data_IF_474534897441
#
_entry.id   IF_474534897441
#
_cell.length_a   1.000
_cell.length_b   1.000
_cell.length_c   1.000
_cell.angle_alpha   90.00
_cell.angle_beta   90.00
_cell.angle_gamma   90.00
#
_symmetry.space_group_name_H-M   'P 1'
#
loop_
_entity.id
_entity.type
_entity.pdbx_description
1 polymer ?
#
# COMPACT_ATOMS: atom_id res chain seq x y z
N UNK A 1 12.90 -13.82 22.13
CA UNK A 1 12.83 -12.68 21.40
C UNK A 1 13.29 -12.79 20.08
N UNK A 2 12.47 -13.20 19.13
CA UNK A 2 12.04 -13.58 17.32
C UNK A 2 13.30 -12.20 17.25
N UNK A 3 14.87 -12.53 16.99
CA UNK A 3 15.62 -11.56 16.21
C UNK A 3 14.72 -11.35 14.54
N UNK A 4 14.19 -10.50 14.56
CA UNK A 4 13.34 -10.19 13.12
C UNK A 4 14.96 -10.00 12.29
N UNK A 5 15.16 -10.37 11.11
CA UNK A 5 15.91 -10.56 10.51
C UNK A 5 16.19 -8.86 9.93
N UNK A 6 16.66 -8.14 9.96
CA UNK A 6 16.94 -6.84 9.76
C UNK A 6 17.05 -7.02 8.14
N UNK A 7 15.79 -6.60 7.30
CA UNK A 7 16.34 -6.43 5.61
C UNK A 7 17.25 -5.58 5.46
N UNK A 8 18.05 -6.38 3.94
CA UNK A 8 18.77 -5.67 3.74
C UNK A 8 17.93 -4.06 2.55
N UNK A 9 19.37 -3.26 2.64
CA UNK A 9 18.24 -2.13 2.13
C UNK A 9 17.62 -2.85 0.32
N UNK A 10 18.33 -3.06 -0.27
CA UNK A 10 17.75 -4.19 -1.70
C UNK A 10 16.62 -4.83 -1.69
N UNK A 11 16.77 -5.36 -0.11
CA UNK A 11 15.23 -6.58 -0.01
C UNK A 11 13.99 -5.39 0.48
N UNK A 12 14.19 -4.19 1.17
CA UNK A 12 13.58 -3.50 1.13
C UNK A 12 12.49 -2.34 0.08
N UNK A 13 13.61 -1.84 -0.45
CA UNK A 13 13.35 -1.94 -1.88
C UNK A 13 12.94 -2.47 -3.15
N UNK A 14 12.97 -4.05 -3.25
CA UNK A 14 11.92 -4.98 -3.70
C UNK A 14 10.56 -5.10 -2.94
N UNK A 15 10.49 -5.06 -2.17
CA UNK A 15 9.31 -5.05 -0.92
C UNK A 15 8.40 -3.74 -1.63
N UNK A 16 9.04 -2.81 -1.72
CA UNK A 16 8.51 -1.31 -1.93
C UNK A 16 8.00 -1.56 -3.61
N UNK A 17 8.27 -2.40 -4.67
CA UNK A 17 8.13 -2.51 -5.83
C UNK A 17 7.23 -3.47 -6.04
N UNK A 18 6.81 -4.18 -5.01
CA UNK A 18 5.42 -5.38 -4.77
C UNK A 18 4.11 -4.54 -4.92
N UNK A 19 3.54 -4.32 -5.76
CA UNK A 19 2.00 -4.12 -5.82
C UNK A 19 0.87 -4.38 -5.69
N UNK A 20 -0.08 -4.03 -5.88
CA UNK A 20 -1.61 -4.69 -5.57
C UNK A 20 -1.52 -5.32 -6.78
N UNK A 21 -2.07 -6.68 -7.45
CA UNK A 21 -2.35 -7.29 -8.80
C UNK A 21 -3.06 -5.98 -9.71
N UNK A 22 -2.20 -5.91 -11.23
CA UNK A 22 -3.06 -4.46 -11.79
C UNK A 22 -4.94 -4.79 -11.90
N UNK A 23 -4.96 -6.02 -12.07
CA UNK A 23 -6.70 -6.47 -12.79
C UNK A 23 -7.18 -6.72 -10.96
N UNK A 24 -6.63 -6.49 -9.67
CA UNK A 24 -7.49 -6.31 -8.59
C UNK A 24 -7.25 -4.75 -8.64
N UNK A 25 -6.32 -4.38 -8.39
CA UNK A 25 -6.83 -2.36 -8.14
C UNK A 25 -7.47 -2.14 -9.40
N UNK A 26 -7.46 -2.71 -10.71
CA UNK A 26 -8.55 -1.83 -11.61
C UNK A 26 -10.17 -1.94 -11.00
N UNK A 27 -10.22 -3.54 -10.93
CA UNK A 27 -11.76 -3.58 -9.88
C UNK A 27 -11.85 -2.90 -8.64
N UNK A 28 -11.04 -2.86 -8.09
CA UNK A 28 -11.24 -2.03 -6.99
C UNK A 28 -11.36 -0.62 -7.19
N UNK A 29 -11.00 0.08 -8.14
CA UNK A 29 -10.90 1.54 -9.10
C UNK A 29 -12.29 1.46 -9.47
N UNK A 30 -13.62 0.13 -10.52
CA UNK A 30 -14.42 0.87 -11.15
C UNK A 30 -15.16 -0.04 -9.55
N UNK A 31 -15.40 -0.75 -8.99
CA UNK A 31 -16.08 -1.06 -7.87
C UNK A 31 -16.55 0.23 -6.73
N UNK A 32 -15.62 1.20 -6.53
CA UNK A 32 -15.34 2.61 -5.87
C UNK A 32 -16.28 3.41 -6.50
N UNK A 33 -15.70 3.33 -7.75
CA UNK A 33 -16.49 4.48 -8.81
C UNK A 33 -18.34 3.94 -8.40
N UNK A 34 -18.51 2.76 -8.71
CA UNK A 34 -19.82 2.34 -8.83
C UNK A 34 -20.49 2.78 -7.24
N UNK A 35 -19.77 1.88 -6.10
CA UNK A 35 -20.17 2.18 -4.87
C UNK A 35 -20.99 3.85 -4.93
N UNK A 36 -19.68 5.06 -4.96
CA UNK A 36 -19.76 6.13 -5.46
C UNK A 36 -21.25 6.83 -5.91
N UNK A 37 -21.47 6.53 -6.64
CA UNK A 37 -22.33 5.82 -7.63
C UNK A 37 -24.46 5.88 -7.11
N UNK A 38 -23.59 4.94 -5.82
CA UNK A 38 -25.17 4.71 -5.12
C UNK A 38 -25.68 3.67 -5.44
N UNK A 39 -25.31 2.86 -6.73
CA UNK A 39 -25.86 1.41 -7.26
C UNK A 39 -25.24 0.49 -7.62
N UNK A 40 -24.85 -0.57 -6.06
CA UNK A 40 -23.87 -1.52 -6.39
C UNK A 40 -24.76 -2.65 -5.60
N UNK A 41 -24.40 -3.87 -6.22
CA UNK A 41 -25.14 -5.30 -6.34
C UNK A 41 -24.53 -5.49 -4.73
N UNK A 42 -25.14 -6.08 -4.31
CA UNK A 42 -24.40 -7.23 -3.27
C UNK A 42 -23.68 -7.40 -3.21
N UNK A 43 -23.16 -8.70 -4.16
CA UNK A 43 -22.23 -8.84 -4.52
C UNK A 43 -20.97 -8.40 -4.77
N UNK A 44 -21.27 -7.30 -5.55
CA UNK A 44 -19.84 -6.05 -6.01
C UNK A 44 -19.51 -5.86 -5.11
N UNK A 45 -20.70 -5.23 -3.76
CA UNK A 45 -20.09 -4.36 -2.55
C UNK A 45 -19.48 -5.81 -1.55
N UNK A 46 -19.58 -7.14 -1.53
CA UNK A 46 -18.89 -7.86 -1.00
C UNK A 46 -17.29 -7.87 -1.67
N UNK A 47 -17.09 -7.56 -2.70
CA UNK A 47 -16.04 -8.18 -3.90
C UNK A 47 -15.26 -6.84 -3.38
N UNK A 48 -15.80 -5.75 -3.06
CA UNK A 48 -15.37 -4.06 -2.27
C UNK A 48 -14.51 -4.35 -1.49
N UNK A 49 -15.52 -4.67 -0.53
CA UNK A 49 -14.89 -4.80 0.91
C UNK A 49 -13.56 -5.85 0.92
N UNK A 50 -13.46 -6.97 0.20
CA UNK A 50 -12.01 -7.83 0.41
C UNK A 50 -11.16 -7.55 -0.63
N UNK A 51 -11.57 -6.87 -2.11
CA UNK A 51 -10.36 -5.74 -2.39
C UNK A 51 -10.17 -4.78 -1.61
N UNK A 52 -10.79 -4.15 -0.76
CA UNK A 52 -10.03 -2.99 0.39
C UNK A 52 -9.89 -3.86 1.15
N UNK A 53 -9.84 -4.43 1.75
CA UNK A 53 -9.10 -5.00 2.79
C UNK A 53 -7.60 -5.15 1.80
N UNK A 54 -7.77 -5.85 0.99
CA UNK A 54 -6.13 -5.92 0.08
C UNK A 54 -5.30 -5.00 -0.07
N UNK A 55 -5.77 -3.93 -0.46
CA UNK A 55 -5.55 -2.76 -0.42
C UNK A 55 -4.76 -2.32 0.72
N UNK A 56 -5.58 -2.02 1.76
CA UNK A 56 -5.41 -1.86 3.51
C UNK A 56 -4.03 -2.61 3.72
N UNK A 57 -4.12 -4.36 3.63
CA UNK A 57 -3.12 -4.42 4.00
C UNK A 57 -1.44 -4.45 3.09
N UNK A 58 -1.95 -4.57 2.06
CA UNK A 58 -0.45 -4.08 0.88
C UNK A 58 -0.10 -2.63 1.25
N UNK A 59 -0.83 -1.84 1.67
CA UNK A 59 -0.44 -0.19 2.01
C UNK A 59 0.27 -0.33 3.60
N UNK A 60 0.03 -1.06 4.11
CA UNK A 60 0.30 -1.21 5.36
C UNK A 60 1.51 -2.10 5.50
N UNK A 61 1.92 -3.00 4.80
CA UNK A 61 3.42 -3.51 4.41
C UNK A 61 4.31 -2.91 3.94
N UNK A 62 3.69 -1.88 2.95
CA UNK A 62 4.66 -1.22 2.50
C UNK A 62 5.58 0.21 3.14
N UNK A 63 4.37 0.25 4.08
CA UNK A 63 4.53 1.68 4.93
C UNK A 63 5.55 0.89 6.09
N UNK A 64 5.66 -0.25 6.75
CA UNK A 64 6.74 -0.92 7.36
C UNK A 64 8.04 -1.06 6.40
N UNK A 65 7.91 -1.03 5.40
CA UNK A 65 9.12 -0.93 4.90
C UNK A 65 9.68 0.31 4.12
N UNK A 66 8.74 1.07 4.00
CA UNK A 66 9.50 2.61 4.23
C UNK A 66 9.94 3.16 5.63
N UNK A 67 9.11 3.08 7.09
CA UNK A 67 9.88 3.18 7.85
C UNK A 67 11.16 2.38 7.96
N UNK A 68 11.50 0.84 7.80
CA UNK A 68 12.80 0.46 7.89
C UNK A 68 13.59 1.03 7.00
N UNK A 69 13.28 1.61 5.57
CA UNK A 69 14.33 1.72 4.95
C UNK A 69 14.74 3.18 5.82
N UNK A 70 14.00 4.53 5.56
CA UNK A 70 14.07 5.36 6.59
C UNK A 70 15.43 5.28 7.27
N UNK A 71 15.13 4.21 8.51
CA UNK A 71 15.77 3.69 9.71
C UNK A 71 17.29 3.74 9.02
N UNK A 72 17.58 2.79 8.29
CA UNK A 72 18.55 2.42 7.64
C UNK A 72 19.56 3.51 6.92
N UNK A 73 18.67 4.38 6.13
CA UNK A 73 19.24 5.32 5.40
C UNK A 73 19.63 6.97 6.57
N UNK A 74 19.13 6.75 7.74
CA UNK A 74 19.00 7.52 8.60
C UNK A 74 18.11 9.09 8.66
N UNK A 75 17.64 8.92 7.69
CA UNK A 75 16.89 10.53 7.25
C UNK A 75 15.46 9.95 8.02
N UNK A 76 14.33 11.29 8.21
CA UNK A 76 13.02 11.42 8.47
C UNK A 76 12.27 10.32 7.35
N UNK A 77 11.24 9.94 7.98
CA UNK A 77 10.33 9.49 7.41
C UNK A 77 9.35 10.22 6.14
N UNK A 78 9.34 11.41 6.56
CA UNK A 78 9.25 12.73 5.57
C UNK A 78 10.03 12.31 4.05
N UNK A 79 11.30 12.85 4.63
CA UNK A 79 12.43 12.62 3.76
C UNK A 79 12.18 11.50 2.37
N UNK A 80 12.13 10.18 3.42
CA UNK A 80 12.09 8.87 2.65
C UNK A 80 11.39 9.19 1.91
N UNK A 81 9.66 9.46 1.79
CA UNK A 81 8.50 9.37 0.94
C UNK A 81 8.91 10.07 0.18
N UNK A 82 9.08 11.61 0.40
CA UNK A 82 9.65 12.31 -0.62
C UNK A 82 10.56 12.07 -1.90
N UNK A 83 11.34 11.18 -1.50
CA UNK A 83 12.85 10.44 -2.06
C UNK A 83 12.38 9.28 -3.16
N UNK A 84 11.06 8.85 -2.40
CA UNK A 84 10.08 7.69 -3.15
C UNK A 84 9.89 8.11 -4.18
N UNK A 85 9.25 9.46 -4.56
CA UNK A 85 8.24 9.89 -5.15
C UNK A 85 6.51 9.95 -4.30
N UNK A 86 6.48 9.63 -3.40
CA UNK A 86 4.95 9.15 -3.12
C UNK A 86 4.73 11.04 -2.95
N UNK A 87 3.94 11.34 -3.09
CA UNK A 87 2.58 12.98 -3.30
C UNK A 87 2.73 12.72 -1.81
N UNK A 88 2.98 13.78 -0.91
CA UNK A 88 2.40 13.85 0.31
C UNK A 88 1.03 12.96 0.81
N UNK A 89 1.18 11.79 2.02
CA UNK A 89 0.09 11.09 2.51
C UNK A 89 -0.76 11.88 2.77
N UNK A 90 -0.85 13.26 2.38
CA UNK A 90 -2.66 14.12 2.60
C UNK A 90 -3.23 14.42 1.57
N UNK A 91 -3.19 13.32 0.20
CA UNK A 91 -4.72 12.93 -0.51
C UNK A 91 -4.57 11.39 -1.01
N UNK A 92 -5.36 10.75 0.29
CA UNK A 92 -5.94 9.80 0.11
C UNK A 92 -7.95 10.39 0.02
#
# INVERSE_FOLDING_TARGET
MEHQKELTEAELLHHLQLSIDPNDLKEYQQLVAIFKGGEISPEDHERLIQLSDLVEITHAMRMKHVVALAKLRNISLEDMLQELGAPSITHL
#
